data_IF_185363205310
#
_entry.id   IF_185363205310
#
_cell.length_a   1.000
_cell.length_b   1.000
_cell.length_c   1.000
_cell.angle_alpha   90.00
_cell.angle_beta   90.00
_cell.angle_gamma   90.00
#
_symmetry.space_group_name_H-M   'P 1'
#
loop_
_entity.id
_entity.type
_entity.pdbx_description
1 polymer ?
#
# COMPACT_ATOMS: atom_id res chain seq x y z
N UNK A 1 25.38 10.99 3.92
CA UNK A 1 25.15 10.96 5.39
C UNK A 1 23.94 10.73 5.96
N UNK A 2 23.31 9.79 5.71
CA UNK A 2 21.78 9.58 6.15
C UNK A 2 21.59 8.73 7.23
N UNK A 3 22.41 9.10 8.24
CA UNK A 3 21.93 8.09 9.73
C UNK A 3 20.66 8.24 9.60
N UNK A 4 19.48 6.96 9.02
CA UNK A 4 17.97 6.78 10.29
C UNK A 4 18.25 5.95 10.83
N UNK A 5 18.29 6.29 12.39
CA UNK A 5 18.18 5.51 13.32
C UNK A 5 17.06 4.33 13.30
N UNK A 6 17.01 2.89 13.24
CA UNK A 6 16.64 1.75 12.95
C UNK A 6 16.49 1.67 14.57
N UNK A 7 15.59 2.15 14.67
CA UNK A 7 14.57 1.65 16.24
C UNK A 7 13.58 1.92 16.76
N UNK A 8 12.48 1.32 16.06
CA UNK A 8 11.24 0.83 16.51
C UNK A 8 11.38 -1.13 16.86
N UNK A 9 11.13 -1.76 17.65
CA UNK A 9 11.36 -2.72 18.86
C UNK A 9 10.59 -3.68 17.26
N UNK A 10 11.36 -4.79 16.87
CA UNK A 10 11.07 -6.21 17.00
C UNK A 10 10.89 -6.55 18.16
N UNK A 11 9.81 -7.08 18.53
CA UNK A 11 8.82 -7.07 19.62
C UNK A 11 8.08 -8.37 19.68
N UNK A 12 8.85 -9.78 19.88
CA UNK A 12 8.32 -10.90 20.16
C UNK A 12 7.84 -10.64 21.76
N UNK A 13 6.21 -11.38 21.18
CA UNK A 13 5.33 -12.17 22.86
C UNK A 13 5.37 -11.11 23.72
N UNK A 14 4.60 -10.41 24.19
CA UNK A 14 3.66 -10.17 24.81
C UNK A 14 4.10 -9.43 26.30
N UNK A 15 3.87 -8.46 27.12
CA UNK A 15 2.59 -8.24 28.01
C UNK A 15 2.65 -7.02 28.39
N UNK A 16 0.71 -6.22 28.82
CA UNK A 16 0.23 -5.79 29.71
C UNK A 16 0.64 -4.34 29.98
N UNK A 17 -0.76 -3.47 29.80
CA UNK A 17 -1.38 -2.66 30.16
C UNK A 17 -1.14 -0.93 29.68
N UNK A 18 -1.98 -0.67 28.95
CA UNK A 18 -2.82 0.66 28.81
C UNK A 18 -4.11 0.72 27.42
N UNK A 19 -5.32 0.72 27.75
CA UNK A 19 -6.02 0.85 26.34
C UNK A 19 -5.83 -0.34 25.77
N UNK A 20 -6.44 -1.51 25.60
CA UNK A 20 -6.41 -2.56 24.69
C UNK A 20 -7.09 -2.02 23.05
N UNK A 21 -5.97 -1.11 22.52
CA UNK A 21 -6.20 -0.76 20.78
C UNK A 21 -6.22 -2.57 20.37
N UNK A 22 -7.01 -3.38 20.49
CA UNK A 22 -7.40 -4.30 19.81
C UNK A 22 -6.38 -4.12 18.09
N UNK A 23 -5.40 -4.71 18.36
CA UNK A 23 -4.18 -4.55 16.68
C UNK A 23 -4.91 -5.67 15.72
N UNK A 24 -4.51 -5.56 14.70
CA UNK A 24 -4.77 -6.53 13.17
C UNK A 24 -3.78 -6.24 12.88
N UNK A 25 -3.33 -7.52 13.11
CA UNK A 25 -1.48 -7.89 12.12
C UNK A 25 -1.92 -8.09 10.75
N UNK A 26 -1.48 -7.11 9.72
CA UNK A 26 -1.46 -7.22 8.09
C UNK A 26 -0.04 -6.98 7.80
N UNK A 27 -0.43 -7.58 6.30
CA UNK A 27 0.75 -7.86 4.93
C UNK A 27 0.71 -6.37 4.04
N UNK A 28 1.65 -5.74 3.73
CA UNK A 28 1.74 -4.39 2.74
C UNK A 28 2.88 -5.51 1.80
N UNK A 29 2.36 -5.37 0.60
CA UNK A 29 2.86 -5.96 -0.74
C UNK A 29 3.25 -4.57 -1.46
N UNK A 30 4.30 -4.53 -1.65
CA UNK A 30 4.64 -3.31 -3.04
C UNK A 30 5.27 -4.46 -3.92
N UNK A 31 4.72 -4.94 -5.59
CA UNK A 31 5.07 -5.15 -6.25
C UNK A 31 5.87 -4.50 -7.86
N UNK A 32 6.78 -4.53 -7.82
CA UNK A 32 7.66 -4.02 -8.75
C UNK A 32 8.04 -4.85 -9.97
N UNK A 33 8.11 -4.38 -11.28
CA UNK A 33 8.18 -5.34 -12.26
C UNK A 33 9.28 -6.14 -12.41
N UNK A 34 9.85 -6.08 -11.43
CA UNK A 34 11.21 -7.65 -11.33
C UNK A 34 11.46 -7.64 -9.51
N UNK A 35 10.72 -6.96 -8.47
CA UNK A 35 10.29 -7.71 -6.97
C UNK A 35 9.30 -7.61 -6.70
N UNK A 36 9.08 -8.39 -5.71
CA UNK A 36 8.06 -7.53 -4.47
C UNK A 36 8.61 -7.76 -3.27
N UNK A 37 8.38 -6.60 -2.39
CA UNK A 37 8.94 -6.26 -1.41
C UNK A 37 7.72 -6.39 -0.59
N UNK A 38 7.77 -6.92 0.37
CA UNK A 38 6.37 -7.41 2.20
C UNK A 38 7.12 -6.71 2.95
N UNK A 39 6.46 -6.34 3.60
CA UNK A 39 6.33 -5.70 5.12
C UNK A 39 5.23 -6.35 6.20
N UNK A 40 5.00 -7.12 7.46
CA UNK A 40 3.87 -7.64 8.28
C UNK A 40 3.99 -5.83 9.37
N UNK A 41 2.81 -5.33 9.47
CA UNK A 41 2.43 -4.31 10.46
C UNK A 41 1.62 -5.40 11.52
N UNK A 42 1.65 -4.48 12.59
CA UNK A 42 0.67 -4.33 13.40
C UNK A 42 -0.07 -3.38 13.79
N UNK A 43 -1.49 -3.28 13.50
CA UNK A 43 -2.40 -1.66 13.56
C UNK A 43 -3.29 -1.70 14.03
N UNK A 44 -3.35 -0.28 14.46
CA UNK A 44 -4.52 -0.53 15.52
C UNK A 44 -6.11 -1.02 14.49
N UNK A 45 -6.90 -1.44 15.52
CA UNK A 45 -8.30 -1.30 15.07
C UNK A 45 -8.66 -0.06 14.56
N UNK A 46 -9.83 0.13 13.24
CA UNK A 46 -10.06 1.17 12.76
C UNK A 46 -8.48 2.12 11.41
N UNK A 47 -7.87 1.70 11.52
CA UNK A 47 -6.77 1.94 10.65
C UNK A 47 -7.28 1.88 9.07
N UNK A 48 -7.21 2.73 7.77
CA UNK A 48 -7.47 2.32 6.83
C UNK A 48 -6.42 1.40 6.24
N UNK A 49 -6.86 0.86 4.87
CA UNK A 49 -5.96 0.45 3.90
C UNK A 49 -4.58 1.78 3.60
N UNK A 50 -4.82 3.08 3.00
CA UNK A 50 -4.11 3.67 3.04
C UNK A 50 -3.19 4.03 4.32
N UNK A 51 -3.70 4.35 5.54
CA UNK A 51 -3.11 4.18 6.96
C UNK A 51 -1.40 2.99 7.31
N UNK A 52 -2.41 2.19 6.48
CA UNK A 52 -1.10 0.88 7.05
C UNK A 52 -0.48 0.87 5.44
N UNK A 53 -0.47 1.04 4.37
CA UNK A 53 0.65 1.55 3.09
C UNK A 53 1.27 2.69 3.66
N UNK A 54 0.69 3.63 4.47
CA UNK A 54 1.81 4.91 4.83
C UNK A 54 2.76 4.66 5.99
N UNK A 55 2.16 3.44 6.81
CA UNK A 55 2.98 3.08 8.00
C UNK A 55 4.17 1.78 7.60
N UNK A 56 3.96 0.98 6.30
CA UNK A 56 4.71 0.75 5.54
C UNK A 56 6.37 0.97 5.39
N UNK A 57 6.12 2.43 4.90
CA UNK A 57 7.25 3.35 4.26
C UNK A 57 7.56 3.33 3.14
N UNK A 58 6.95 2.02 2.24
CA UNK A 58 6.87 2.17 0.87
C UNK A 58 6.79 3.96 0.45
N UNK A 59 5.68 4.62 0.46
CA UNK A 59 5.53 5.48 -0.27
C UNK A 59 6.41 6.21 -0.02
N UNK A 60 7.42 6.59 0.87
CA UNK A 60 8.67 7.40 1.22
C UNK A 60 7.75 8.88 1.96
N UNK A 61 6.34 9.25 1.64
CA UNK A 61 5.64 10.52 2.19
C UNK A 61 5.05 11.05 0.58
N UNK A 62 5.39 10.77 -0.49
CA UNK A 62 5.22 11.30 -1.49
C UNK A 62 4.08 11.29 -2.19
N UNK A 63 3.08 10.64 -1.89
CA UNK A 63 1.66 9.63 -2.60
C UNK A 63 0.05 10.30 -1.69
N UNK A 64 -0.42 11.30 -2.16
CA UNK A 64 -2.03 11.34 -1.89
C UNK A 64 -2.52 10.26 -2.25
N UNK A 65 -3.65 10.51 -0.79
CA UNK A 65 -4.57 8.95 -0.51
C UNK A 65 -5.68 8.80 -1.97
N UNK A 66 -5.82 9.77 -2.78
CA UNK A 66 -6.79 9.27 -4.15
C UNK A 66 -6.28 8.93 -5.44
N UNK A 67 -4.60 9.22 -5.05
CA UNK A 67 -3.72 8.31 -6.22
C UNK A 67 -3.36 6.63 -6.28
N UNK A 68 -3.39 6.00 -5.03
CA UNK A 68 -3.48 5.24 -4.67
C UNK A 68 -4.08 4.06 -5.20
N UNK A 69 -3.78 3.73 -5.80
CA UNK A 69 -4.65 2.29 -6.48
C UNK A 69 -4.04 1.26 -5.36
N UNK A 70 -5.05 0.74 -4.71
CA UNK A 70 -4.80 -0.20 -3.50
C UNK A 70 -5.57 -1.99 -3.96
N UNK A 71 -4.99 -2.91 -3.63
CA UNK A 71 -6.10 -4.44 -4.02
C UNK A 71 -5.91 -5.18 -2.26
N UNK A 72 -6.60 -6.17 -2.31
CA UNK A 72 -6.44 -6.78 -1.30
C UNK A 72 -7.25 -8.49 -1.63
N UNK A 73 -6.19 -9.16 -1.43
CA UNK A 73 -6.19 -10.65 -2.28
C UNK A 73 -6.46 -10.87 -3.98
N UNK A 74 -5.67 -9.42 -4.61
CA UNK A 74 -5.89 -9.50 -5.85
C UNK A 74 -7.69 -8.50 -6.24
N UNK A 75 -8.11 -7.84 -5.47
CA UNK A 75 -9.32 -7.33 -5.61
C UNK A 75 -8.95 -5.97 -5.16
N UNK A 76 -9.22 -4.73 -5.76
CA UNK A 76 -9.63 -3.69 -6.42
C UNK A 76 -10.37 -3.05 -5.07
N UNK A 77 -9.75 -2.46 -3.74
CA UNK A 77 -10.23 -1.37 -2.61
C UNK A 77 -10.03 -0.23 -2.70
N UNK A 78 -11.09 0.10 -2.04
CA UNK A 78 -11.04 1.89 -1.83
C UNK A 78 -9.84 2.01 -0.44
N UNK A 79 -8.66 2.81 -0.58
CA UNK A 79 -7.66 3.54 -0.11
C UNK A 79 -8.79 4.04 1.53
N UNK A 80 -9.46 4.33 1.39
CA UNK A 80 -10.33 4.73 2.83
C UNK A 80 -11.35 3.43 3.34
N UNK A 81 -11.21 2.56 3.03
CA UNK A 81 -11.38 1.38 3.91
C UNK A 81 -10.80 0.73 5.14
N UNK A 82 -11.49 0.55 5.94
CA UNK A 82 -11.41 -0.16 6.82
C UNK A 82 -9.80 -1.72 6.77
N UNK A 83 -9.04 -1.51 7.53
CA UNK A 83 -8.24 -2.89 7.41
C UNK A 83 -8.66 -4.10 8.69
N UNK A 84 -8.62 -5.56 8.56
CA UNK A 84 -9.08 -6.28 9.37
C UNK A 84 -7.57 -7.30 9.53
N UNK A 85 -7.88 -7.99 10.48
CA UNK A 85 -6.41 -8.69 10.65
C UNK A 85 -6.41 -10.30 9.37
N UNK A 86 -4.96 -10.25 9.15
CA UNK A 86 -5.13 -11.36 8.55
C UNK A 86 -4.81 -10.63 6.62
N UNK A 87 -5.29 -9.30 6.80
CA UNK A 87 -5.32 -8.66 5.31
C UNK A 87 -3.74 -8.42 4.44
N UNK A 88 -3.85 -8.98 3.20
CA UNK A 88 -2.38 -8.43 2.20
C UNK A 88 -2.73 -7.60 1.36
N UNK A 89 -2.47 -6.32 1.65
CA UNK A 89 -2.53 -5.39 1.04
C UNK A 89 -1.85 -4.89 -0.04
N UNK A 90 -1.91 -4.93 -0.93
CA UNK A 90 -1.43 -4.85 -2.36
C UNK A 90 -0.86 -3.16 -2.37
N UNK A 91 -0.14 -2.61 -2.93
CA UNK A 91 0.50 -1.34 -3.59
C UNK A 91 -0.17 -2.06 -5.21
N UNK A 92 -1.53 -1.52 -6.03
CA UNK A 92 -1.28 -1.81 -7.84
C UNK A 92 -0.55 -0.52 -8.06
N UNK A 93 0.23 -0.55 -8.96
CA UNK A 93 0.81 0.38 -9.76
C UNK A 93 -0.32 1.14 -10.73
N UNK A 94 -0.79 2.65 -11.02
CA UNK A 94 -1.24 2.87 -11.70
C UNK A 94 -0.75 2.85 -12.45
N UNK A 95 -1.87 2.36 -13.82
CA UNK A 95 -1.25 2.15 -15.31
C UNK A 95 -0.68 3.86 -15.56
N UNK A 96 0.51 3.58 -15.90
CA UNK A 96 0.94 5.32 -16.51
C UNK A 96 0.71 5.27 -17.80
N UNK A 97 0.40 5.00 -17.78
CA UNK A 97 -1.11 5.35 -19.19
C UNK A 97 -2.05 5.64 -19.59
N UNK A 98 -3.05 6.90 -19.08
CA UNK A 98 -4.57 7.37 -19.18
C UNK A 98 -5.18 6.19 -20.39
N UNK A 99 -5.93 5.17 -20.41
CA UNK A 99 -6.17 4.52 -21.56
C UNK A 99 -7.10 5.50 -22.78
N UNK A 100 -7.38 7.09 -21.84
CA UNK A 100 -7.67 7.65 -22.95
C UNK A 100 -6.85 8.53 -24.43
N UNK A 101 -5.44 8.17 -23.50
CA UNK A 101 -4.67 8.71 -23.82
C UNK A 101 -3.96 7.46 -25.05
N UNK A 102 -3.75 6.42 -24.89
CA UNK A 102 -3.56 5.42 -25.78
C UNK A 102 -4.47 5.31 -27.08
N UNK A 103 -5.94 5.21 -26.32
CA UNK A 103 -6.94 4.92 -27.45
C UNK A 103 -6.56 6.02 -28.40
N UNK A 104 -6.77 7.14 -28.03
CA UNK A 104 -6.23 8.70 -28.80
C UNK A 104 -5.58 8.51 -29.42
N UNK A 105 -4.34 8.16 -29.67
CA UNK A 105 -2.98 8.21 -30.11
C UNK A 105 -2.74 7.09 -31.08
N UNK A 106 -3.37 5.56 -30.62
CA UNK A 106 -3.49 4.71 -31.20
C UNK A 106 -4.74 4.80 -33.02
N UNK A 107 -5.74 5.92 -32.52
CA UNK A 107 -6.40 6.52 -34.18
C UNK A 107 -5.77 7.41 -34.30
N UNK A 108 -4.44 7.73 -34.22
CA UNK A 108 -4.08 8.77 -35.20
C UNK A 108 -2.45 8.14 -35.89
N UNK A 109 -2.38 7.00 -35.06
CA UNK A 109 -1.14 6.34 -36.56
C UNK A 109 -1.84 5.65 -37.63
N UNK A 110 -3.29 5.12 -37.31
CA UNK A 110 -3.91 4.59 -38.27
C UNK A 110 -4.13 5.74 -39.65
N UNK A 111 -4.14 7.27 -39.35
CA UNK A 111 -4.07 8.12 -40.65
C UNK A 111 -3.07 8.62 -41.56
N UNK A 112 -2.02 8.28 -40.88
CA UNK A 112 -0.84 8.60 -41.64
C UNK A 112 0.26 7.34 -42.46
N UNK A 113 -0.34 6.29 -42.67
CA UNK A 113 0.01 5.14 -43.39
C UNK A 113 -0.85 5.13 -44.55
#
# INVERSE_FOLDING_TARGET
MFLVRWWMHFAAGRKSSMASVDEFEVTVAWVRSTSCDTVSLSVPRGTTLEQAVRRSGFLGGEAEAEELLLGVDGERREPGELVESGMRIELLRPLLDDPKVIRRRRARERQQG
#
